data_IF_360783660078
#
_entry.id   IF_360783660078
#
_cell.length_a   1.000
_cell.length_b   1.000
_cell.length_c   1.000
_cell.angle_alpha   90.00
_cell.angle_beta   90.00
_cell.angle_gamma   90.00
#
_symmetry.space_group_name_H-M   'P 1'
#
loop_
_entity.id
_entity.type
_entity.pdbx_description
1 polymer ?
#
# COMPACT_ATOMS: atom_id res chain seq x y z
N UNK A 1 -11.25 -23.37 27.23
CA UNK A 1 -10.65 -24.27 27.41
C UNK A 1 -8.92 -24.74 27.00
N UNK A 2 -8.06 -24.84 27.90
CA UNK A 2 -7.22 -24.85 27.41
C UNK A 2 -6.46 -26.59 26.18
N UNK A 3 -5.47 -25.62 25.09
CA UNK A 3 -5.03 -27.00 24.37
C UNK A 3 -3.70 -27.61 24.39
N UNK A 4 -4.15 -28.74 24.52
CA UNK A 4 -2.53 -29.49 24.19
C UNK A 4 -2.19 -29.70 22.50
N UNK A 5 -0.90 -28.67 22.29
CA UNK A 5 -0.14 -29.45 21.10
C UNK A 5 1.41 -30.04 21.37
N UNK A 6 1.40 -31.22 20.92
CA UNK A 6 2.46 -31.66 21.09
C UNK A 6 2.58 -32.48 22.47
N UNK A 7 1.79 -32.74 23.34
CA UNK A 7 1.92 -31.88 24.80
C UNK A 7 2.21 -30.95 25.34
N UNK A 8 2.38 -29.95 24.92
CA UNK A 8 2.63 -28.45 25.59
C UNK A 8 1.07 -28.29 25.74
N UNK A 9 0.94 -27.51 26.90
CA UNK A 9 -0.59 -26.75 27.19
C UNK A 9 -0.28 -25.38 26.73
N UNK A 10 -1.42 -25.09 26.49
CA UNK A 10 -1.55 -23.68 25.75
C UNK A 10 -2.85 -23.20 26.17
N UNK A 11 -2.57 -22.26 27.38
CA UNK A 11 -3.58 -21.62 28.36
C UNK A 11 -4.64 -20.83 27.72
N UNK A 12 -5.97 -20.42 27.87
CA UNK A 12 -7.36 -19.65 27.16
C UNK A 12 -6.79 -18.37 27.45
N UNK A 13 -5.39 -18.07 28.49
CA UNK A 13 -4.94 -16.53 28.20
C UNK A 13 -3.91 -16.31 26.81
N UNK A 14 -3.62 -17.09 26.15
CA UNK A 14 -3.15 -17.05 24.97
C UNK A 14 -3.62 -16.54 23.76
N UNK A 15 -5.25 -17.27 24.29
CA UNK A 15 -5.79 -17.07 22.92
C UNK A 15 -6.15 -15.79 23.22
N UNK A 16 -6.83 -15.03 24.09
CA UNK A 16 -7.47 -14.19 24.56
C UNK A 16 -6.33 -13.19 24.42
N UNK A 17 -5.36 -12.91 24.42
CA UNK A 17 -4.45 -11.78 24.13
C UNK A 17 -4.01 -11.88 22.57
N UNK A 18 -4.09 -13.00 21.87
CA UNK A 18 -4.18 -13.35 20.34
C UNK A 18 -5.59 -12.24 19.64
N UNK A 19 -6.35 -12.66 20.51
CA UNK A 19 -8.10 -12.25 20.22
C UNK A 19 -7.84 -10.62 20.22
N UNK A 20 -7.29 -10.18 21.14
CA UNK A 20 -7.29 -8.27 21.27
C UNK A 20 -6.22 -7.73 20.09
N UNK A 21 -5.19 -8.82 20.16
CA UNK A 21 -3.87 -8.35 18.75
C UNK A 21 -4.92 -8.34 17.71
N UNK A 22 -5.76 -9.39 17.20
CA UNK A 22 -5.83 -9.39 15.75
C UNK A 22 -7.50 -8.80 15.92
N UNK A 23 -8.38 -8.37 16.92
CA UNK A 23 -9.36 -7.48 16.47
C UNK A 23 -9.43 -6.65 15.87
N UNK A 24 -8.86 -5.64 15.92
CA UNK A 24 -8.35 -4.52 14.97
C UNK A 24 -8.79 -5.22 13.87
N UNK A 25 -7.60 -5.38 13.28
CA UNK A 25 -7.96 -6.36 12.05
C UNK A 25 -9.12 -7.04 11.17
N UNK A 26 -9.55 -7.59 12.38
CA UNK A 26 -10.60 -8.55 11.83
C UNK A 26 -11.28 -7.69 11.86
N UNK A 27 -12.31 -6.80 12.52
CA UNK A 27 -13.28 -5.54 12.76
C UNK A 27 -13.15 -4.86 11.16
N UNK A 28 -11.84 -4.24 10.70
CA UNK A 28 -11.45 -3.82 9.69
C UNK A 28 -12.03 -4.61 8.49
N UNK A 29 -11.61 -6.24 8.32
CA UNK A 29 -12.05 -7.02 7.40
C UNK A 29 -13.65 -7.17 7.01
N UNK A 30 -14.21 -7.34 8.30
CA UNK A 30 -15.86 -8.05 8.57
C UNK A 30 -16.33 -6.99 9.02
N UNK A 31 -16.81 -5.46 8.72
CA UNK A 31 -17.38 -4.53 9.61
C UNK A 31 -19.15 -4.60 9.41
N UNK A 32 -19.65 -5.64 8.60
CA UNK A 32 -20.92 -5.81 8.71
C UNK A 32 -21.21 -7.29 9.50
N UNK A 33 -20.30 -8.16 9.68
CA UNK A 33 -20.61 -9.13 11.01
C UNK A 33 -21.49 -9.19 11.90
N UNK A 34 -22.81 -9.76 12.16
CA UNK A 34 -22.95 -9.80 13.53
C UNK A 34 -22.27 -10.03 14.87
N UNK A 35 -22.58 -8.97 16.13
CA UNK A 35 -21.43 -9.04 16.99
C UNK A 35 -21.07 -10.68 17.75
N UNK A 36 -22.05 -11.36 17.79
CA UNK A 36 -21.72 -12.87 18.52
C UNK A 36 -20.97 -13.39 17.65
N UNK A 37 -21.34 -13.64 16.07
CA UNK A 37 -20.32 -14.64 15.29
C UNK A 37 -19.08 -13.92 14.90
N UNK A 38 -19.28 -12.43 15.25
CA UNK A 38 -17.68 -11.97 14.88
C UNK A 38 -16.31 -12.28 16.02
N UNK A 39 -17.18 -12.51 17.44
CA UNK A 39 -17.03 -12.57 18.02
C UNK A 39 -16.40 -14.69 18.42
N UNK A 40 -17.05 -15.31 17.89
CA UNK A 40 -16.88 -16.90 17.57
C UNK A 40 -15.74 -16.92 16.50
N UNK A 41 -15.81 -16.11 15.59
CA UNK A 41 -14.86 -16.14 14.67
C UNK A 41 -13.81 -15.77 14.98
N UNK A 42 -13.74 -14.52 15.71
CA UNK A 42 -12.33 -14.22 16.26
C UNK A 42 -11.95 -15.05 16.97
N UNK A 43 -12.35 -15.48 18.06
CA UNK A 43 -11.97 -16.79 18.88
C UNK A 43 -11.26 -17.79 17.94
N UNK A 44 -12.13 -18.05 16.87
CA UNK A 44 -11.42 -19.87 16.66
C UNK A 44 -9.98 -19.14 15.36
N UNK A 45 -10.15 -17.76 14.55
CA UNK A 45 -9.00 -17.39 13.99
C UNK A 45 -7.76 -17.01 15.26
N UNK A 46 -8.04 -16.77 16.61
CA UNK A 46 -7.51 -16.10 17.78
C UNK A 46 -6.61 -17.69 17.90
N UNK A 47 -7.22 -19.12 18.02
CA UNK A 47 -7.08 -20.48 18.14
C UNK A 47 -6.21 -20.81 17.78
N UNK A 48 -6.58 -20.79 15.88
CA UNK A 48 -5.84 -21.43 14.75
C UNK A 48 -4.15 -20.36 14.68
N UNK A 49 -4.27 -18.95 15.31
CA UNK A 49 -2.95 -18.51 15.14
C UNK A 49 -2.41 -19.12 16.44
N UNK A 50 -2.30 -19.31 17.35
CA UNK A 50 -1.88 -19.80 18.80
C UNK A 50 -1.55 -21.07 18.70
N UNK A 51 -2.04 -22.00 17.89
CA UNK A 51 -1.61 -23.37 17.51
C UNK A 51 -0.46 -23.32 16.28
N UNK A 52 -0.42 -22.31 15.28
CA UNK A 52 0.72 -22.47 14.70
C UNK A 52 1.84 -21.58 14.94
N UNK A 53 1.88 -20.57 15.58
CA UNK A 53 2.65 -19.97 16.44
C UNK A 53 3.60 -21.43 17.25
N UNK A 54 3.11 -21.97 18.07
CA UNK A 54 2.98 -23.51 18.83
C UNK A 54 3.90 -24.03 18.22
N UNK A 55 3.41 -24.73 16.86
CA UNK A 55 4.28 -25.58 16.36
C UNK A 55 5.47 -25.11 15.42
N UNK A 56 5.44 -23.82 14.79
CA UNK A 56 6.19 -23.31 14.33
C UNK A 56 7.59 -22.81 15.36
N UNK A 57 7.14 -22.66 16.44
CA UNK A 57 8.20 -22.17 17.72
C UNK A 57 8.79 -23.53 18.49
N UNK A 58 7.97 -24.92 18.39
CA UNK A 58 8.35 -26.11 18.44
C UNK A 58 9.57 -26.73 17.26
N UNK A 59 9.24 -26.54 16.14
CA UNK A 59 9.89 -26.78 15.18
C UNK A 59 11.19 -26.21 14.57
N UNK A 60 10.95 -24.91 15.45
CA UNK A 60 12.47 -23.87 15.36
C UNK A 60 13.44 -24.18 16.25
N UNK A 61 12.61 -25.02 17.75
CA UNK A 61 13.83 -25.26 18.37
C UNK A 61 14.27 -26.86 18.35
N UNK A 62 13.54 -27.80 17.76
CA UNK A 62 13.67 -28.94 16.98
C UNK A 62 14.97 -28.70 16.26
N UNK A 63 14.92 -27.94 15.29
CA UNK A 63 15.65 -27.61 14.23
C UNK A 63 17.19 -27.30 14.84
N UNK A 64 16.83 -26.62 16.26
CA UNK A 64 18.51 -26.26 17.16
C UNK A 64 19.26 -25.42 16.53
N UNK A 65 19.03 -24.40 15.99
CA UNK A 65 19.55 -23.95 14.84
C UNK A 65 20.80 -22.85 16.09
N UNK A 66 22.09 -22.47 15.54
CA UNK A 66 22.88 -21.94 16.75
C UNK A 66 22.26 -20.35 16.37
N UNK A 67 22.41 -19.49 17.66
CA UNK A 67 22.04 -18.36 17.53
C UNK A 67 23.34 -18.07 18.85
N UNK A 68 23.93 -16.56 18.67
CA UNK A 68 24.84 -16.34 19.25
C UNK A 68 24.27 -15.22 20.11
N UNK A 69 24.63 -15.13 21.73
CA UNK A 69 24.47 -13.94 22.40
C UNK A 69 24.40 -12.40 21.71
N UNK A 70 25.29 -12.38 20.71
CA UNK A 70 25.51 -10.86 19.59
C UNK A 70 23.94 -10.60 19.38
N UNK A 71 23.72 -11.97 18.86
CA UNK A 71 22.68 -11.75 18.11
C UNK A 71 21.09 -11.37 19.11
N UNK A 72 21.01 -11.89 19.94
CA UNK A 72 19.94 -11.73 20.76
C UNK A 72 19.96 -10.38 21.09
N UNK A 73 21.04 -9.75 21.58
CA UNK A 73 21.53 -8.54 22.60
C UNK A 73 20.91 -7.52 21.10
N UNK A 74 21.96 -7.95 20.06
CA UNK A 74 21.53 -7.13 19.31
C UNK A 74 19.95 -6.93 18.36
N UNK A 75 19.16 -8.37 18.37
CA UNK A 75 17.63 -7.86 18.73
C UNK A 75 16.63 -7.16 19.94
N UNK A 76 17.52 -7.46 20.83
CA UNK A 76 16.73 -6.59 22.14
C UNK A 76 16.94 -5.22 21.83
N UNK A 77 18.14 -4.87 21.40
CA UNK A 77 18.23 -3.45 21.18
C UNK A 77 17.29 -2.78 19.86
N UNK A 78 17.10 -3.35 19.16
CA UNK A 78 16.31 -3.60 17.90
C UNK A 78 14.94 -2.96 18.30
N UNK A 79 13.93 -3.93 19.26
CA UNK A 79 12.65 -3.91 20.03
C UNK A 79 12.87 -3.04 20.82
N UNK A 80 13.47 -2.37 21.31
CA UNK A 80 13.69 -0.95 22.43
C UNK A 80 13.96 0.29 21.63
N UNK A 81 14.23 0.17 20.31
CA UNK A 81 14.42 1.25 19.19
C UNK A 81 12.88 1.24 18.91
N UNK A 82 12.10 0.77 18.53
CA UNK A 82 11.25 0.42 17.81
C UNK A 82 9.63 0.67 18.52
N UNK A 83 10.21 0.60 19.94
CA UNK A 83 8.76 0.72 20.54
C UNK A 83 9.63 1.71 22.48
N UNK A 84 9.58 2.85 21.99
CA UNK A 84 10.44 3.83 23.20
C UNK A 84 8.76 3.85 24.11
N UNK A 85 8.85 2.86 24.87
CA UNK A 85 8.17 3.41 26.58
C UNK A 85 7.12 2.58 26.63
N UNK A 86 6.83 1.00 26.36
CA UNK A 86 6.02 0.02 26.67
C UNK A 86 7.11 -0.44 27.93
N UNK A 87 6.56 -0.09 29.25
CA UNK A 87 7.38 -0.18 30.49
C UNK A 87 7.50 -1.70 30.90
N UNK A 88 6.89 -2.48 30.25
CA UNK A 88 7.43 -4.52 30.52
C UNK A 88 8.70 -4.03 29.80
N UNK A 89 9.78 -3.51 28.71
CA UNK A 89 10.74 -4.11 27.85
C UNK A 89 11.61 -3.96 29.25
N UNK A 90 12.26 -3.12 29.92
CA UNK A 90 13.09 -2.35 30.84
C UNK A 90 13.26 -3.24 32.15
N UNK A 91 12.42 -3.78 32.66
CA UNK A 91 12.33 -4.99 33.81
C UNK A 91 12.71 -6.73 33.08
N UNK A 92 11.91 -6.49 32.21
CA UNK A 92 12.40 -7.66 31.90
C UNK A 92 13.64 -8.60 30.47
N UNK A 93 14.02 -7.12 30.12
CA UNK A 93 14.99 -7.39 28.98
C UNK A 93 16.30 -7.52 29.73
N UNK A 94 16.65 -7.98 30.54
CA UNK A 94 17.89 -8.43 31.28
C UNK A 94 17.39 -10.03 31.91
N UNK A 95 16.17 -10.28 32.04
CA UNK A 95 16.12 -11.86 31.92
C UNK A 95 16.54 -12.84 31.32
N UNK A 96 16.92 -14.29 31.91
CA UNK A 96 17.65 -15.36 31.15
C UNK A 96 16.18 -16.15 30.46
N UNK A 97 14.82 -15.94 30.75
CA UNK A 97 13.97 -15.73 30.51
C UNK A 97 13.51 -15.66 28.90
N UNK A 98 13.37 -13.83 29.09
CA UNK A 98 13.43 -13.31 27.93
C UNK A 98 14.30 -13.12 26.87
N UNK A 99 15.64 -13.68 27.37
CA UNK A 99 16.67 -13.92 26.16
C UNK A 99 16.27 -14.82 25.85
N UNK A 100 16.37 -15.99 26.37
CA UNK A 100 15.49 -17.53 25.73
C UNK A 100 14.32 -17.21 24.72
N UNK A 101 13.70 -16.61 25.02
CA UNK A 101 12.47 -16.14 24.10
C UNK A 101 12.50 -15.52 23.02
N UNK A 102 13.54 -14.80 23.10
CA UNK A 102 14.01 -13.68 21.66
C UNK A 102 14.59 -14.74 20.67
N UNK A 103 15.81 -15.51 21.76
CA UNK A 103 16.27 -16.40 20.86
C UNK A 103 15.35 -17.69 19.94
N UNK A 104 14.48 -18.14 20.53
CA UNK A 104 13.31 -18.61 20.23
C UNK A 104 12.94 -18.01 18.91
N UNK A 105 11.96 -16.73 18.97
CA UNK A 105 12.22 -15.91 17.73
C UNK A 105 12.98 -15.79 16.57
N UNK A 106 14.47 -15.70 17.15
CA UNK A 106 15.11 -15.81 15.95
C UNK A 106 15.17 -16.91 15.39
N UNK A 107 15.32 -18.18 16.21
CA UNK A 107 15.05 -19.60 15.20
C UNK A 107 13.84 -19.38 14.19
N UNK A 108 12.90 -18.65 14.93
CA UNK A 108 11.36 -18.89 13.62
C UNK A 108 11.99 -17.88 12.45
N UNK A 109 12.34 -17.08 12.72
CA UNK A 109 12.29 -15.86 11.72
C UNK A 109 13.15 -16.62 11.00
N UNK A 110 14.45 -17.64 11.16
CA UNK A 110 15.15 -18.20 10.35
C UNK A 110 14.47 -19.36 9.59
N UNK A 111 13.62 -20.03 10.41
CA UNK A 111 12.85 -21.26 9.64
C UNK A 111 12.38 -20.47 8.55
N UNK A 112 11.03 -19.89 8.67
CA UNK A 112 10.28 -18.86 8.03
C UNK A 112 11.15 -18.15 6.93
N UNK A 113 11.84 -17.61 6.82
CA UNK A 113 13.00 -17.44 5.59
C UNK A 113 14.13 -18.48 4.86
N UNK A 114 14.20 -19.02 5.63
CA UNK A 114 14.80 -20.76 4.62
C UNK A 114 13.67 -21.34 3.96
N UNK A 115 12.43 -21.69 4.15
CA UNK A 115 11.11 -21.92 3.83
C UNK A 115 10.77 -20.86 2.76
N UNK A 116 10.78 -19.46 2.82
CA UNK A 116 10.51 -18.80 2.06
C UNK A 116 11.45 -18.65 0.86
N UNK A 117 12.97 -18.82 0.83
CA UNK A 117 13.72 -18.80 0.37
C UNK A 117 14.08 -20.01 -0.91
N UNK A 118 13.55 -20.84 -0.37
CA UNK A 118 13.02 -22.38 -1.15
C UNK A 118 11.63 -22.18 -2.38
N UNK A 119 11.29 -20.74 -2.39
CA UNK A 119 10.18 -20.47 -3.66
C UNK A 119 10.99 -20.39 -4.52
N UNK A 120 11.02 -20.67 -5.95
CA UNK A 120 11.52 -20.88 -6.97
C UNK A 120 10.72 -19.68 -7.87
N UNK A 121 11.85 -18.64 -8.38
CA UNK A 121 11.63 -17.53 -9.22
C UNK A 121 10.38 -18.45 -10.37
N UNK A 122 9.49 -17.02 -10.52
CA UNK A 122 8.28 -18.03 -11.20
C UNK A 122 8.54 -18.21 -13.27
N UNK A 123 8.07 -18.69 -13.41
CA UNK A 123 8.90 -19.08 -14.77
C UNK A 123 8.21 -18.31 -15.98
N UNK A 124 8.60 -18.03 -16.99
CA UNK A 124 8.50 -17.04 -17.97
C UNK A 124 6.84 -17.08 -18.53
N UNK A 125 6.45 -18.35 -18.90
CA UNK A 125 5.06 -18.62 -19.23
C UNK A 125 4.17 -18.15 -18.07
N UNK A 126 4.19 -18.19 -16.58
CA UNK A 126 3.78 -17.94 -15.96
C UNK A 126 3.69 -16.06 -15.94
N UNK A 127 4.58 -15.46 -15.79
CA UNK A 127 4.81 -14.15 -16.07
C UNK A 127 3.89 -13.55 -17.09
N UNK A 128 4.01 -14.30 -18.05
CA UNK A 128 3.26 -13.70 -19.38
C UNK A 128 1.62 -13.98 -19.17
N UNK A 129 1.53 -15.72 -19.25
CA UNK A 129 0.02 -15.74 -18.54
C UNK A 129 -0.62 -14.64 -17.46
N UNK A 130 -0.15 -14.18 -16.17
CA UNK A 130 -0.21 -13.43 -15.40
C UNK A 130 -0.84 -12.04 -16.56
N UNK A 131 0.31 -11.59 -16.88
CA UNK A 131 0.12 -10.21 -17.53
C UNK A 131 -1.13 -10.45 -18.18
N UNK A 132 -1.22 -11.36 -19.42
CA UNK A 132 -2.67 -11.34 -20.45
C UNK A 132 -4.06 -11.36 -19.21
N UNK A 133 -3.77 -12.70 -18.60
CA UNK A 133 -5.07 -12.78 -17.42
C UNK A 133 -5.76 -11.21 -17.11
N UNK A 134 -4.30 -10.22 -16.18
CA UNK A 134 -4.55 -9.14 -15.84
C UNK A 134 -4.34 -7.89 -16.43
N UNK A 135 -4.89 -8.00 -17.83
CA UNK A 135 -3.96 -6.81 -18.65
C UNK A 135 -4.73 -5.63 -18.01
N UNK A 136 -5.92 -5.65 -17.80
CA UNK A 136 -6.88 -4.38 -17.31
C UNK A 136 -6.01 -3.42 -16.28
N UNK A 137 -5.44 -4.43 -15.14
CA UNK A 137 -4.24 -4.01 -14.23
C UNK A 137 -3.62 -3.44 -14.49
N UNK A 138 -3.09 -3.56 -15.88
CA UNK A 138 -1.69 -2.27 -16.35
C UNK A 138 -2.25 -1.36 -17.39
N UNK A 139 -3.70 -0.97 -17.23
CA UNK A 139 -4.07 -0.03 -18.08
C UNK A 139 -3.34 1.41 -17.51
N UNK A 140 -3.25 2.56 -18.03
CA UNK A 140 -2.82 3.98 -17.48
C UNK A 140 -3.70 4.66 -18.33
N UNK A 141 -4.68 5.53 -17.88
CA UNK A 141 -5.62 6.36 -18.28
C UNK A 141 -5.18 7.10 -19.27
N UNK A 142 -5.59 8.13 -19.93
CA UNK A 142 -5.23 9.28 -20.67
C UNK A 142 -4.73 10.18 -19.69
N UNK A 143 -3.61 10.94 -19.89
CA UNK A 143 -3.13 11.86 -19.52
C UNK A 143 -2.47 13.09 -20.10
N UNK A 144 -2.95 14.38 -19.71
CA UNK A 144 -2.48 15.40 -20.25
C UNK A 144 -1.34 16.24 -19.52
N UNK A 145 -0.24 16.98 -20.24
CA UNK A 145 0.34 17.99 -19.27
C UNK A 145 -0.05 19.46 -20.15
N UNK A 146 -0.64 20.37 -19.43
CA UNK A 146 -1.18 21.37 -19.91
C UNK A 146 -0.70 22.73 -18.89
N UNK A 147 -0.72 24.08 -19.40
CA UNK A 147 -0.23 25.21 -18.77
C UNK A 147 -2.18 26.01 -18.90
N UNK A 148 -2.06 27.00 -18.22
CA UNK A 148 -3.13 27.88 -17.78
C UNK A 148 -2.88 29.62 -17.49
N UNK A 149 -3.86 30.43 -18.09
CA UNK A 149 -3.81 31.65 -17.65
C UNK A 149 -4.82 32.02 -16.91
N UNK A 150 -5.28 32.18 -16.06
CA UNK A 150 -6.55 32.66 -15.07
C UNK A 150 -6.70 34.03 -14.78
N UNK A 151 -8.07 34.57 -15.07
CA UNK A 151 -8.68 35.66 -14.56
C UNK A 151 -9.83 35.38 -13.63
N UNK A 152 -9.33 35.78 -11.94
CA UNK A 152 -10.59 35.01 -11.51
C UNK A 152 -11.98 36.07 -11.61
N UNK A 153 -12.78 35.31 -10.61
CA UNK A 153 -13.90 36.19 -10.78
C UNK A 153 -14.50 36.18 -9.35
N UNK A 154 -14.20 37.09 -8.33
CA UNK A 154 -14.14 36.75 -7.36
C UNK A 154 -14.73 38.71 -6.51
N UNK A 155 -14.46 39.18 -5.10
CA UNK A 155 -14.56 40.07 -4.53
C UNK A 155 -14.55 41.45 -5.08
N UNK A 156 -12.88 41.27 -5.26
CA UNK A 156 -12.42 42.08 -5.53
C UNK A 156 -11.67 42.56 -7.54
N UNK A 157 -12.15 41.29 -7.77
CA UNK A 157 -12.44 41.25 -9.47
C UNK A 157 -13.80 40.85 -9.92
N UNK A 158 -14.14 41.97 -10.50
CA UNK A 158 -16.22 41.25 -10.87
C UNK A 158 -16.07 40.97 -12.31
N UNK A 159 -16.84 39.96 -13.21
CA UNK A 159 -17.11 39.44 -14.50
C UNK A 159 -16.46 40.37 -15.20
N UNK A 160 -16.84 41.25 -15.46
CA UNK A 160 -16.59 42.55 -16.79
C UNK A 160 -14.36 43.12 -16.21
N UNK A 161 -14.13 42.85 -15.21
CA UNK A 161 -12.99 43.43 -14.96
C UNK A 161 -12.09 41.94 -15.68
N UNK A 162 -12.43 40.62 -15.24
CA UNK A 162 -11.83 39.56 -15.43
C UNK A 162 -12.06 39.30 -16.93
N UNK A 163 -13.47 39.67 -17.27
CA UNK A 163 -13.33 39.34 -18.68
C UNK A 163 -12.36 40.39 -20.11
N UNK A 164 -12.24 41.62 -19.11
CA UNK A 164 -11.28 42.54 -20.05
C UNK A 164 -9.99 41.64 -19.82
N UNK A 165 -9.55 41.19 -18.20
CA UNK A 165 -8.08 41.04 -18.19
C UNK A 165 -7.92 39.56 -19.32
N UNK A 166 -8.42 38.87 -19.23
CA UNK A 166 -8.40 37.35 -19.94
C UNK A 166 -8.55 37.63 -21.38
N UNK A 167 -9.11 39.00 -22.43
CA UNK A 167 -9.25 39.17 -23.56
C UNK A 167 -7.89 39.80 -24.10
N UNK A 168 -7.19 40.44 -23.03
CA UNK A 168 -5.80 41.21 -22.72
C UNK A 168 -5.01 40.10 -23.40
N UNK A 169 -5.01 38.98 -22.20
CA UNK A 169 -4.55 37.96 -22.33
C UNK A 169 -3.83 36.93 -23.99
N UNK A 170 -5.65 36.88 -24.34
CA UNK A 170 -5.86 36.12 -25.66
C UNK A 170 -5.37 37.24 -26.34
N UNK A 171 -4.73 38.46 -26.66
CA UNK A 171 -4.71 39.64 -27.87
C UNK A 171 -2.95 39.38 -27.45
N UNK A 172 -2.13 39.19 -26.62
CA UNK A 172 -1.15 39.22 -26.84
C UNK A 172 -0.47 37.86 -27.16
N UNK A 173 -1.18 36.26 -26.90
CA UNK A 173 -0.74 35.38 -27.44
C UNK A 173 -1.29 35.45 -29.11
N UNK A 174 -2.03 35.79 -29.07
CA UNK A 174 -2.32 35.62 -30.84
C UNK A 174 -1.45 36.53 -31.55
N UNK A 175 -0.77 37.90 -30.68
CA UNK A 175 0.21 38.57 -31.04
C UNK A 175 1.74 37.86 -31.27
N UNK A 176 1.96 36.66 -30.75
CA UNK A 176 2.87 35.56 -30.67
C UNK A 176 3.71 35.78 -29.66
N UNK A 177 3.07 35.90 -28.31
CA UNK A 177 4.20 36.03 -27.01
C UNK A 177 4.00 34.82 -26.86
N UNK A 178 5.49 34.91 -25.38
CA UNK A 178 5.56 33.16 -25.14
C UNK A 178 4.26 33.33 -24.15
N UNK A 179 3.53 32.02 -24.21
CA UNK A 179 2.53 31.58 -23.15
C UNK A 179 2.98 31.85 -21.65
N UNK A 180 4.23 30.93 -21.15
CA UNK A 180 4.55 31.52 -20.27
C UNK A 180 5.15 32.44 -19.05
N UNK A 181 5.38 33.42 -20.28
CA UNK A 181 6.11 34.61 -20.28
C UNK A 181 4.70 35.80 -20.19
N UNK A 182 3.52 35.49 -20.33
CA UNK A 182 2.45 35.93 -20.61
C UNK A 182 1.28 35.42 -19.43
N UNK A 183 1.33 34.14 -19.14
CA UNK A 183 1.06 33.64 -17.93
C UNK A 183 1.78 34.53 -16.61
N UNK A 184 2.87 33.99 -16.62
CA UNK A 184 3.67 35.31 -15.47
C UNK A 184 3.61 36.48 -15.52
N UNK A 185 3.10 37.18 -16.42
CA UNK A 185 2.79 38.52 -15.89
C UNK A 185 1.25 38.92 -16.02
N UNK A 186 0.54 38.04 -16.33
CA UNK A 186 -0.68 38.45 -16.22
C UNK A 186 -1.94 37.42 -15.67
N UNK A 187 -1.37 36.04 -15.00
CA UNK A 187 -2.28 35.56 -14.54
C UNK A 187 -2.24 35.74 -13.56
N UNK A 188 -3.73 35.41 -12.67
CA UNK A 188 -4.00 35.41 -11.14
C UNK A 188 -3.69 34.84 -10.36
N UNK A 189 -3.15 33.63 -11.23
CA UNK A 189 -2.50 32.23 -10.46
C UNK A 189 -0.90 31.79 -11.27
N UNK A 190 0.34 32.64 -11.74
CA UNK A 190 0.88 32.21 -12.54
C UNK A 190 1.50 31.54 -12.18
N UNK A 191 1.85 30.50 -11.58
CA UNK A 191 3.03 29.73 -10.35
C UNK A 191 3.54 29.17 -12.01
N UNK A 192 4.78 29.46 -12.03
CA UNK A 192 5.92 28.41 -13.37
C UNK A 192 5.28 28.56 -14.39
N UNK A 193 4.78 30.21 -14.47
CA UNK A 193 4.48 30.11 -16.05
C UNK A 193 2.69 29.23 -16.51
N UNK A 194 2.68 29.12 -15.49
CA UNK A 194 0.58 28.94 -15.60
C UNK A 194 0.62 27.47 -15.90
N UNK A 195 2.50 26.38 -15.50
CA UNK A 195 2.40 25.01 -15.73
C UNK A 195 1.65 24.28 -14.22
N UNK A 196 0.68 23.56 -14.79
CA UNK A 196 -0.61 22.59 -14.38
C UNK A 196 0.25 20.87 -14.08
N UNK A 197 1.19 20.91 -14.47
CA UNK A 197 1.60 19.44 -14.91
C UNK A 197 1.03 18.62 -15.35
N UNK A 198 1.35 17.20 -15.56
CA UNK A 198 0.19 16.18 -15.98
C UNK A 198 -0.41 15.72 -15.06
N UNK A 199 -1.72 15.46 -15.43
CA UNK A 199 -3.29 15.52 -14.76
C UNK A 199 -4.09 14.41 -15.71
N UNK A 200 -5.01 13.52 -15.24
CA UNK A 200 -6.16 12.77 -15.83
C UNK A 200 -7.56 13.17 -16.02
N UNK A 201 -8.49 12.76 -16.85
CA UNK A 201 -9.72 13.09 -16.74
C UNK A 201 -9.79 12.93 -14.92
N UNK A 202 -11.22 14.34 -14.78
CA UNK A 202 -11.67 14.27 -13.37
C UNK A 202 -11.02 14.94 -12.12
N UNK A 203 -9.82 15.45 -12.67
CA UNK A 203 -8.78 15.90 -11.60
C UNK A 203 -8.88 17.56 -11.63
N UNK A 204 -9.47 18.16 -12.62
CA UNK A 204 -9.66 19.86 -12.79
C UNK A 204 -11.39 19.68 -12.39
N UNK A 205 -11.95 20.29 -12.76
CA UNK A 205 -13.10 20.83 -12.99
C UNK A 205 -14.05 20.47 -14.51
N UNK A 206 -14.92 20.11 -14.84
CA UNK A 206 -15.55 19.36 -15.80
C UNK A 206 -15.11 20.56 -16.85
N UNK A 207 -15.44 21.73 -16.88
CA UNK A 207 -15.65 22.90 -17.93
C UNK A 207 -14.38 22.99 -18.35
N UNK A 208 -12.68 22.85 -17.33
CA UNK A 208 -11.84 22.65 -17.84
C UNK A 208 -11.31 21.51 -18.37
N UNK A 209 -11.62 20.51 -17.93
CA UNK A 209 -11.41 19.30 -18.90
C UNK A 209 -12.05 18.54 -19.86
N UNK A 210 -13.19 19.52 -20.12
CA UNK A 210 -13.89 19.22 -21.62
C UNK A 210 -13.21 19.98 -22.88
N UNK A 211 -12.62 21.41 -22.01
CA UNK A 211 -12.17 22.21 -23.39
C UNK A 211 -10.46 21.57 -23.39
N UNK A 212 -9.59 21.48 -22.59
CA UNK A 212 -8.64 21.14 -22.37
C UNK A 212 -8.50 19.66 -23.49
N UNK A 213 -8.86 18.60 -22.63
CA UNK A 213 -8.84 17.42 -23.14
C UNK A 213 -9.30 17.60 -24.42
N UNK A 214 -9.72 18.46 -25.22
CA UNK A 214 -10.16 18.16 -26.61
C UNK A 214 -9.05 19.19 -27.58
N UNK A 215 -7.99 19.99 -27.12
CA UNK A 215 -7.04 20.91 -27.87
C UNK A 215 -6.09 19.17 -28.08
N UNK A 216 -5.67 19.41 -29.38
CA UNK A 216 -4.20 19.16 -30.11
C UNK A 216 -2.68 19.44 -29.19
N UNK A 217 -1.44 18.79 -29.14
CA UNK A 217 -0.27 19.09 -28.59
C UNK A 217 -0.27 20.21 -29.24
N UNK A 218 0.04 21.44 -28.41
CA UNK A 218 1.14 22.80 -28.87
C UNK A 218 -0.01 23.72 -28.76
N UNK A 219 -1.33 23.10 -28.97
CA UNK A 219 -2.42 24.32 -29.35
C UNK A 219 -2.70 24.97 -28.08
N UNK A 220 -3.48 26.61 -27.89
CA UNK A 220 -3.96 26.95 -27.31
C UNK A 220 -5.14 26.96 -27.33
N UNK A 221 -6.35 27.32 -26.01
CA UNK A 221 -7.46 27.08 -26.79
C UNK A 221 -8.14 28.88 -26.41
N UNK A 222 -9.60 28.95 -27.22
CA UNK A 222 -10.54 30.10 -26.97
C UNK A 222 -10.57 30.49 -25.37
N UNK A 223 -10.91 31.44 -24.92
CA UNK A 223 -11.39 31.89 -23.80
C UNK A 223 -12.25 31.13 -23.15
N UNK A 224 -12.23 30.97 -22.06
CA UNK A 224 -13.47 29.39 -21.40
C UNK A 224 -13.74 29.94 -20.19
N UNK A 225 -15.31 29.32 -19.62
CA UNK A 225 -14.98 30.16 -18.31
C UNK A 225 -15.28 29.08 -16.68
N UNK A 226 -15.34 28.55 -16.26
CA UNK A 226 -15.35 27.58 -15.50
C UNK A 226 -16.49 28.55 -14.37
N UNK A 227 -16.27 27.73 -12.58
CA UNK A 227 -16.37 28.38 -11.35
C UNK A 227 -15.46 29.62 -11.26
N UNK A 228 -14.12 28.93 -11.23
CA UNK A 228 -12.99 30.51 -10.51
C UNK A 228 -13.00 31.03 -11.64
N UNK A 229 -13.98 31.63 -13.04
CA UNK A 229 -13.13 32.53 -13.85
C UNK A 229 -13.18 31.98 -14.67
N UNK A 230 -12.14 33.09 -16.31
CA UNK A 230 -12.21 33.11 -17.21
C UNK A 230 -10.63 32.21 -17.21
N UNK A 231 -10.77 31.65 -18.04
CA UNK A 231 -9.10 30.74 -18.70
C UNK A 231 -8.89 31.28 -20.28
N UNK A 232 -7.30 31.03 -20.11
CA UNK A 232 -7.29 30.17 -21.73
C UNK A 232 -6.01 28.75 -21.08
N UNK A 233 -5.88 28.18 -21.93
CA UNK A 233 -5.40 26.78 -21.46
C UNK A 233 -4.37 26.71 -22.76
N UNK A 234 -3.53 25.89 -22.76
CA UNK A 234 -2.37 25.37 -23.83
C UNK A 234 -2.27 23.56 -23.73
N UNK A 235 -2.75 23.38 -24.30
CA UNK A 235 -2.32 21.35 -23.83
C UNK A 235 -0.90 21.50 -24.87
N UNK A 236 0.02 21.45 -23.71
CA UNK A 236 1.65 20.54 -23.90
C UNK A 236 1.68 19.54 -24.37
N UNK A 237 1.10 18.55 -23.81
CA UNK A 237 1.93 17.06 -24.15
C UNK A 237 0.52 16.46 -23.93
N UNK A 238 0.00 15.37 -24.66
CA UNK A 238 -0.67 13.82 -24.42
C UNK A 238 -0.22 12.49 -24.45
N UNK A 239 -0.57 12.16 -23.55
CA UNK A 239 -0.26 11.01 -23.28
C UNK A 239 -1.25 10.11 -23.27
N UNK A 240 -1.73 9.39 -24.47
CA UNK A 240 -3.00 8.78 -24.86
C UNK A 240 -2.93 7.49 -23.47
N UNK A 241 -4.58 6.76 -23.29
CA UNK A 241 -4.56 5.62 -22.64
C UNK A 241 -3.79 4.49 -23.57
N UNK A 242 -3.27 3.44 -22.35
CA UNK A 242 -2.80 2.26 -23.46
C UNK A 242 -2.67 1.14 -22.09
N UNK A 243 -2.12 0.19 -22.40
CA UNK A 243 -1.71 -0.86 -21.44
C UNK A 243 0.04 -0.81 -21.82
N UNK A 244 0.52 -0.33 -20.14
CA UNK A 244 2.01 -1.35 -20.25
C UNK A 244 2.32 -1.85 -20.73
N UNK A 245 3.20 -2.15 -21.75
CA UNK A 245 4.06 -3.47 -22.26
C UNK A 245 4.44 -4.31 -21.04
N UNK A 246 4.91 -5.53 -21.19
CA UNK A 246 5.22 -6.27 -20.82
C UNK A 246 6.32 -5.80 -19.67
N UNK A 247 7.28 -5.77 -20.79
CA UNK A 247 8.73 -5.35 -20.74
C UNK A 247 8.51 -4.09 -19.32
N UNK A 248 7.87 -3.59 -19.57
CA UNK A 248 7.96 -2.45 -18.06
C UNK A 248 7.27 -2.73 -17.05
N UNK A 249 6.55 -3.89 -16.74
CA UNK A 249 5.53 -4.24 -15.72
C UNK A 249 6.23 -6.00 -15.23
N UNK A 250 7.12 -6.26 -15.60
CA UNK A 250 7.87 -7.59 -15.75
C UNK A 250 8.12 -7.80 -14.19
N UNK A 251 9.29 -7.09 -13.67
CA UNK A 251 9.94 -7.25 -12.63
C UNK A 251 8.62 -7.02 -11.61
N UNK A 252 8.01 -6.04 -11.51
CA UNK A 252 6.50 -6.43 -10.63
C UNK A 252 5.76 -7.57 -10.72
N UNK A 253 5.74 -8.28 -11.90
CA UNK A 253 4.45 -9.19 -12.11
C UNK A 253 5.34 -10.10 -11.43
N UNK A 254 6.99 -10.25 -11.14
CA UNK A 254 8.21 -11.91 -11.38
C UNK A 254 7.98 -11.44 -9.25
N UNK A 255 7.97 -10.25 -8.99
CA UNK A 255 7.70 -10.21 -7.55
C UNK A 255 6.70 -10.58 -7.23
N UNK A 256 5.65 -9.91 -7.46
CA UNK A 256 4.53 -10.18 -7.23
C UNK A 256 3.87 -11.86 -6.84
N UNK A 257 4.38 -12.74 -7.78
CA UNK A 257 3.80 -14.61 -8.11
C UNK A 257 4.64 -15.00 -7.48
N UNK A 258 6.43 -14.92 -6.98
CA UNK A 258 7.24 -14.91 -6.03
C UNK A 258 6.60 -15.16 -4.68
N UNK A 259 6.41 -13.20 -4.43
CA UNK A 259 5.58 -13.50 -2.95
C UNK A 259 4.36 -14.07 -2.93
N UNK A 260 3.29 -14.45 -3.74
CA UNK A 260 2.44 -15.38 -3.88
C UNK A 260 3.10 -16.91 -3.51
N UNK A 261 4.23 -17.14 -4.26
CA UNK A 261 4.66 -18.96 -3.94
C UNK A 261 5.57 -18.99 -2.41
N UNK A 262 5.68 -17.54 -1.95
CA UNK A 262 6.37 -17.52 -0.93
C UNK A 262 5.40 -17.92 0.38
N UNK A 263 4.78 -17.29 0.56
CA UNK A 263 3.36 -17.47 1.13
C UNK A 263 2.53 -19.27 0.95
N UNK A 264 2.21 -19.48 -0.38
CA UNK A 264 1.81 -20.72 -0.51
C UNK A 264 2.69 -21.60 0.16
N UNK A 265 4.34 -21.69 0.17
CA UNK A 265 5.08 -22.45 0.67
C UNK A 265 4.81 -22.13 2.28
N UNK A 266 4.68 -21.28 2.55
CA UNK A 266 4.29 -20.85 4.14
C UNK A 266 3.05 -21.28 4.68
N UNK A 267 2.49 -21.55 4.06
CA UNK A 267 0.97 -22.39 4.48
C UNK A 267 0.82 -24.12 4.33
N UNK A 268 1.51 -23.72 3.48
CA UNK A 268 1.66 -26.20 2.77
C UNK A 268 2.15 -26.15 4.14
N UNK A 269 3.25 -25.93 4.64
CA UNK A 269 4.83 -26.10 5.72
C UNK A 269 3.83 -26.12 7.19
N UNK A 270 3.02 -24.73 7.09
CA UNK A 270 2.17 -25.04 8.90
C UNK A 270 0.93 -26.14 8.39
N UNK A 271 0.59 -26.05 7.28
CA UNK A 271 -0.44 -27.23 7.17
C UNK A 271 0.27 -28.39 7.59
N UNK A 272 1.25 -29.01 7.01
CA UNK A 272 1.72 -30.26 7.00
C UNK A 272 2.53 -30.42 8.44
N UNK A 273 2.30 -29.09 9.66
CA UNK A 273 2.75 -29.48 11.00
C UNK A 273 1.50 -29.79 11.55
N UNK A 274 0.44 -28.82 11.04
CA UNK A 274 -0.53 -29.41 11.76
C UNK A 274 -1.43 -30.98 11.71
N UNK A 275 -0.80 -31.38 10.28
CA UNK A 275 -1.34 -33.01 10.10
C UNK A 275 -0.53 -33.57 10.86
N UNK A 276 0.59 -33.36 11.37
CA UNK A 276 1.45 -34.47 12.06
C UNK A 276 1.58 -33.94 13.87
N UNK A 277 0.81 -32.98 13.84
CA UNK A 277 0.88 -32.51 15.11
C UNK A 277 -0.43 -33.33 15.71
N UNK A 278 -0.29 -33.51 17.87
CA UNK A 278 -1.16 -34.23 18.19
C UNK A 278 -1.76 -32.73 19.22
N UNK A 279 -3.32 -32.69 18.30
CA UNK A 279 -3.92 -30.86 19.23
C UNK A 279 -5.07 -31.93 19.71
N UNK A 280 -5.56 -31.40 21.06
CA UNK A 280 -6.16 -31.96 21.36
C UNK A 280 -7.13 -30.74 22.56
N UNK A 281 -8.61 -30.64 22.91
CA UNK A 281 -9.08 -29.79 23.82
C UNK A 281 -8.48 -30.43 25.10
N UNK A 282 -8.60 -29.82 26.27
CA UNK A 282 -8.57 -30.38 27.17
C UNK A 282 -10.28 -30.35 27.98
N UNK A 283 -10.53 -31.44 28.24
CA UNK A 283 -11.78 -31.10 28.94
C UNK A 283 -11.56 -30.86 30.47
N UNK A 284 -11.70 -29.56 30.71
CA UNK A 284 -11.89 -29.81 32.15
C UNK A 284 -13.67 -30.46 32.74
N UNK A 285 -13.23 -31.40 33.77
CA UNK A 285 -13.91 -32.32 34.91
C UNK A 285 -14.63 -31.78 35.76
#
# INVERSE_FOLDING_TARGET
>A
MPLIVNGETIEDSAIRKEASVLRPQFEQAMPDLDPVEGERQLWEWSRENVIEKALLRQEAIRANEPVTDEEVLAAIQNMKAYQPGERGCDTEAGSDSFKKDVEIQIRVERLLSRIAASAKAPEKKAVTDFYRKNREHFRTPETIHASHIVKHINEEQDEAAARAGIEEVERRLQAGEDFAAVANALSDCPGMGGDLGTFGRGTMVDEFDEVVFALEPGQISGIFQTVFGFHIARLNERHPEGVRPLVDVRPQIEQHLLEETRRERMEKYVDDLKAKADIRKVSVA
#
